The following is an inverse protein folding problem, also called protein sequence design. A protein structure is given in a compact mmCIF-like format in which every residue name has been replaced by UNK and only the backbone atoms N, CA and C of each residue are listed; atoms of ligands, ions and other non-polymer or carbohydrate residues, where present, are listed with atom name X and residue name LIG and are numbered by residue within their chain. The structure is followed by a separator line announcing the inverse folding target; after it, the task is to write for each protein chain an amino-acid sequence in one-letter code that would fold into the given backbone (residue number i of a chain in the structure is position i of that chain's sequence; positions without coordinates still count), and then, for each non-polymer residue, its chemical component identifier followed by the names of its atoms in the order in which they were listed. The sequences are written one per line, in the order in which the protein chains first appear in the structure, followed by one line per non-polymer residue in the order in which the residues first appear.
data_IF_707260374844
#
_entry.id   IF_707260374844
#
_cell.length_a   1.000
_cell.length_b   1.000
_cell.length_c   1.000
_cell.angle_alpha   90.00
_cell.angle_beta   90.00
_cell.angle_gamma   90.00
#
_symmetry.space_group_name_H-M   'P 1'
#
loop_
_entity.id
_entity.type
_entity.pdbx_description
1 polymer ?
#
# COMPACT_ATOMS: atom_id res chain seq x y z
N UNK A 1 -11.61 9.11 8.89
CA UNK A 1 -11.42 7.41 8.79
C UNK A 1 -10.18 7.25 9.44
N UNK A 2 -10.07 5.75 9.86
CA UNK A 2 -9.08 5.22 10.45
C UNK A 2 -8.45 4.34 9.58
N UNK A 3 -6.91 4.27 10.03
CA UNK A 3 -6.15 3.37 9.41
C UNK A 3 -7.05 2.04 8.47
N UNK A 4 -7.15 1.42 9.51
CA UNK A 4 -8.11 0.20 8.51
C UNK A 4 -9.42 0.29 8.16
N UNK A 5 -9.54 1.52 7.59
CA UNK A 5 -11.05 1.62 6.70
C UNK A 5 -9.96 1.84 5.42
N UNK A 6 -8.98 3.28 5.82
CA UNK A 6 -8.13 3.34 4.57
C UNK A 6 -7.58 2.31 4.24
N UNK A 7 -6.69 1.24 4.56
CA UNK A 7 -6.14 0.29 4.05
C UNK A 7 -7.06 -0.90 3.39
N UNK A 8 -8.48 -1.20 4.25
CA UNK A 8 -9.61 -1.74 3.23
C UNK A 8 -10.12 -0.94 2.21
N UNK A 9 -9.97 0.16 2.03
CA UNK A 9 -10.50 1.29 0.66
C UNK A 9 -9.79 0.59 -0.23
N UNK A 10 -8.15 0.92 0.24
CA UNK A 10 -6.98 0.34 -1.20
C UNK A 10 -7.57 -1.28 -1.29
N UNK A 11 -7.30 -1.87 -0.41
CA UNK A 11 -7.85 -3.49 -1.03
C UNK A 11 -8.76 -3.61 -2.09
N UNK A 12 -9.76 -2.30 -1.31
CA UNK A 12 -10.99 -2.74 -2.46
C UNK A 12 -10.98 -2.28 -3.92
N UNK A 13 -10.28 -1.14 -3.74
CA UNK A 13 -9.55 -0.59 -5.14
C UNK A 13 -8.68 -1.68 -6.13
N UNK A 14 -8.18 -2.20 -5.13
CA UNK A 14 -6.90 -3.42 -5.48
C UNK A 14 -7.67 -4.68 -6.89
N UNK A 15 -8.90 -4.66 -5.44
CA UNK A 15 -9.80 -6.08 -5.95
C UNK A 15 -10.69 -5.88 -6.78
N UNK A 16 -11.48 -4.77 -6.94
CA UNK A 16 -12.79 -4.68 -7.89
C UNK A 16 -12.18 -4.79 -9.29
N UNK A 17 -11.14 -4.80 -10.18
CA UNK A 17 -11.01 -5.14 -11.17
C UNK A 17 -10.65 -6.46 -11.56
N UNK A 18 -10.34 -7.35 -10.60
CA UNK A 18 -10.16 -8.78 -10.47
C UNK A 18 -11.81 -9.45 -10.32
N UNK A 19 -12.61 -8.65 -9.36
CA UNK A 19 -13.96 -8.91 -9.24
C UNK A 19 -14.69 -9.25 -10.29
N UNK A 20 -14.49 -8.02 -11.36
CA UNK A 20 -15.09 -7.70 -12.41
C UNK A 20 -15.14 -8.85 -13.45
N UNK A 21 -13.64 -9.60 -13.36
CA UNK A 21 -12.92 -9.87 -14.60
C UNK A 21 -13.63 -11.97 -14.06
N UNK A 22 -13.42 -11.84 -12.92
CA UNK A 22 -14.10 -13.45 -12.56
C UNK A 22 -15.27 -13.89 -12.48
N UNK A 23 -17.12 -12.49 -12.33
CA UNK A 23 -17.71 -12.03 -13.05
C UNK A 23 -17.69 -12.32 -14.11
N UNK A 24 -16.79 -11.82 -15.20
CA UNK A 24 -17.30 -12.02 -16.48
C UNK A 24 -16.84 -13.21 -17.69
N UNK A 25 -15.82 -14.01 -16.71
CA UNK A 25 -15.79 -15.39 -16.63
C UNK A 25 -16.35 -16.24 -15.61
N UNK A 26 -17.85 -15.87 -15.39
CA UNK A 26 -18.63 -16.65 -14.89
C UNK A 26 -18.67 -17.13 -13.69
N UNK A 27 -17.79 -17.07 -12.89
CA UNK A 27 -17.53 -17.04 -11.47
C UNK A 27 -18.94 -16.69 -10.43
N UNK A 28 -19.24 -17.86 -9.69
CA UNK A 28 -20.13 -17.18 -8.74
C UNK A 28 -20.08 -16.62 -7.50
N UNK A 29 -20.42 -15.92 -7.42
CA UNK A 29 -20.59 -14.93 -5.98
C UNK A 29 -19.65 -15.55 -4.62
N UNK A 30 -20.67 -16.89 -4.19
CA UNK A 30 -19.83 -17.22 -3.15
C UNK A 30 -18.74 -17.79 -3.45
N UNK A 31 -17.61 -18.24 -4.40
CA UNK A 31 -16.49 -18.65 -4.90
C UNK A 31 -15.45 -17.16 -4.49
N UNK A 32 -16.09 -15.99 -5.56
CA UNK A 32 -15.64 -14.86 -5.62
C UNK A 32 -15.28 -13.94 -3.90
N UNK A 33 -16.19 -14.37 -3.23
CA UNK A 33 -16.37 -13.81 -1.98
C UNK A 33 -14.82 -14.89 -0.83
N UNK A 34 -15.12 -15.89 -1.03
CA UNK A 34 -14.16 -16.64 -0.43
C UNK A 34 -12.37 -16.51 -1.09
N UNK A 35 -12.30 -16.08 -2.38
CA UNK A 35 -11.12 -15.59 -3.12
C UNK A 35 -10.78 -14.23 -2.05
N UNK A 36 -11.63 -13.42 -2.24
CA UNK A 36 -11.36 -11.99 -1.71
C UNK A 36 -11.11 -12.39 -0.56
N UNK A 37 -11.86 -12.78 0.38
CA UNK A 37 -11.32 -13.31 1.96
C UNK A 37 -9.72 -13.96 2.22
N UNK A 38 -9.52 -14.73 1.49
CA UNK A 38 -8.11 -15.03 1.26
C UNK A 38 -7.21 -14.20 0.85
N UNK A 39 -7.62 -13.01 -0.53
CA UNK A 39 -6.84 -11.91 -0.88
C UNK A 39 -6.97 -11.04 0.28
N UNK A 40 -7.69 -11.01 0.77
CA UNK A 40 -7.29 -9.64 1.97
C UNK A 40 -6.19 -10.18 2.53
N UNK A 41 -6.45 -11.27 3.92
CA UNK A 41 -5.52 -11.90 4.40
C UNK A 41 -3.93 -11.50 4.08
N UNK A 42 -4.14 -11.98 2.72
CA UNK A 42 -2.51 -12.18 2.16
C UNK A 42 -2.59 -11.15 1.71
N UNK A 43 -3.40 -10.03 1.37
CA UNK A 43 -2.74 -8.20 1.40
C UNK A 43 -2.32 -7.89 2.60
N UNK A 44 -2.66 -8.07 3.41
CA UNK A 44 -2.28 -7.39 5.11
C UNK A 44 -0.87 -8.16 5.41
N UNK A 45 -1.21 -9.09 5.29
CA UNK A 45 0.08 -10.40 5.43
C UNK A 45 1.45 -9.80 4.66
N UNK A 46 1.63 -9.54 3.51
CA UNK A 46 2.46 -9.02 2.93
C UNK A 46 2.76 -7.23 3.17
N UNK A 47 1.66 -6.42 3.31
CA UNK A 47 1.98 -5.15 4.20
C UNK A 47 2.71 -5.38 5.14
N UNK A 48 2.45 -6.30 6.16
CA UNK A 48 3.08 -6.28 7.48
C UNK A 48 4.25 -6.95 7.56
N UNK A 49 5.38 -7.35 6.32
CA UNK A 49 5.92 -8.06 6.16
C UNK A 49 7.52 -7.14 4.90
N UNK A 50 6.51 -6.44 4.91
CA UNK A 50 7.46 -5.44 3.58
C UNK A 50 8.10 -4.32 4.58
N UNK A 51 9.35 -4.37 4.65
CA UNK A 51 10.19 -3.41 5.33
C UNK A 51 11.08 -2.52 4.17
N UNK A 52 10.81 -1.15 4.20
CA UNK A 52 11.43 -0.15 3.15
C UNK A 52 12.88 0.20 3.79
N UNK A 53 13.84 0.16 2.84
CA UNK A 53 14.84 0.80 3.49
C UNK A 53 14.81 2.25 2.35
N UNK A 54 15.12 3.16 3.37
CA UNK A 54 15.14 4.52 2.71
C UNK A 54 16.78 4.92 2.44
N UNK A 55 16.98 4.89 1.37
CA UNK A 55 18.40 4.90 1.08
C UNK A 55 18.52 6.51 1.23
N UNK A 56 20.00 6.86 2.25
CA UNK A 56 19.93 8.40 2.37
C UNK A 56 20.11 9.27 1.40
N UNK A 57 19.03 9.74 1.08
CA UNK A 57 18.89 11.35 0.11
C UNK A 57 19.78 12.44 0.74
N UNK A 58 21.31 12.20 1.15
CA UNK A 58 21.83 13.11 1.71
C UNK A 58 22.22 14.11 0.44
N UNK A 59 21.75 14.23 -0.68
CA UNK A 59 21.91 14.99 -1.80
C UNK A 59 20.76 16.65 -1.80
N UNK A 60 19.89 16.72 -0.51
CA UNK A 60 19.69 17.85 -0.66
C UNK A 60 19.76 19.03 -0.34
N UNK A 61 20.40 19.69 -1.32
CA UNK A 61 20.24 21.08 -1.82
C UNK A 61 19.19 21.90 -1.80
N UNK A 62 18.57 23.06 -0.59
CA UNK A 62 17.11 23.61 -0.72
C UNK A 62 17.51 24.50 -1.69
N UNK A 63 18.50 24.91 -2.19
CA UNK A 63 18.45 25.81 -3.22
C UNK A 63 18.42 25.86 -4.53
N UNK A 64 18.56 24.10 -5.01
CA UNK A 64 18.94 23.66 -6.18
C UNK A 64 17.05 22.65 -6.27
N UNK A 65 16.37 22.00 -5.50
CA UNK A 65 15.57 21.24 -5.50
C UNK A 65 14.01 22.22 -6.26
N UNK A 66 13.97 23.14 -5.16
CA UNK A 66 12.97 23.83 -5.69
C UNK A 66 11.09 23.05 -5.15
N UNK A 67 10.25 23.43 -5.61
CA UNK A 67 9.07 22.53 -5.57
C UNK A 67 9.11 21.00 -5.70
N UNK A 68 10.16 20.36 -6.19
CA UNK A 68 10.19 19.06 -6.66
C UNK A 68 11.19 18.50 -5.43
N UNK A 69 11.28 19.12 -4.34
CA UNK A 69 11.74 18.77 -2.69
C UNK A 69 10.78 17.87 -2.42
N UNK A 70 11.19 16.13 -1.78
CA UNK A 70 10.40 15.68 -1.38
C UNK A 70 11.33 15.10 0.25
N UNK A 71 11.38 15.45 1.14
CA UNK A 71 11.43 15.38 2.85
C UNK A 71 11.33 13.64 2.46
N UNK A 72 12.70 13.17 3.00
CA UNK A 72 12.98 11.84 3.60
C UNK A 72 11.64 11.27 4.46
N UNK A 73 11.45 12.56 5.90
CA UNK A 73 10.28 11.93 6.79
C UNK A 73 8.90 11.99 6.23
N UNK A 74 8.28 12.99 4.95
CA UNK A 74 7.26 12.77 4.31
C UNK A 74 6.75 11.43 3.52
N UNK A 75 8.00 11.00 3.04
CA UNK A 75 8.43 10.32 2.07
C UNK A 75 8.06 8.36 3.54
N UNK A 76 8.69 8.61 4.17
CA UNK A 76 8.61 7.51 5.57
C UNK A 76 7.08 7.58 5.95
N UNK A 77 6.47 8.83 6.41
CA UNK A 77 5.30 9.08 6.57
C UNK A 77 4.14 8.60 6.00
N UNK A 78 4.26 8.86 4.29
CA UNK A 78 3.13 7.70 3.49
C UNK A 78 3.24 6.69 3.04
N UNK A 79 4.57 6.48 3.46
CA UNK A 79 4.91 4.31 3.12
C UNK A 79 4.18 3.93 4.97
N UNK A 80 4.28 4.42 5.60
CA UNK A 80 3.90 4.11 6.90
C UNK A 80 2.13 4.13 6.88
N UNK A 81 1.65 5.48 6.46
CA UNK A 81 0.58 5.32 5.80
C UNK A 81 -0.12 3.90 5.24
N UNK A 82 0.46 3.98 4.42
CA UNK A 82 0.43 2.58 3.65
C UNK A 82 0.00 1.09 4.52
N UNK A 83 0.52 1.50 5.62
CA UNK A 83 0.28 -0.27 6.61
C UNK A 83 1.98 -0.95 6.15
N UNK A 84 3.08 -0.06 5.60
CA UNK A 84 3.90 -0.55 5.66
C UNK A 84 5.32 -0.24 5.85
N UNK A 85 6.22 -1.29 6.76
CA UNK A 85 7.53 -0.41 7.78
C UNK A 85 8.47 0.07 7.16
N UNK A 86 9.10 0.82 7.31
CA UNK A 86 10.35 1.30 7.02
C UNK A 86 11.25 1.78 7.97
N UNK A 87 12.52 0.83 7.44
CA UNK A 87 13.52 0.57 8.53
C UNK A 87 14.08 2.37 9.05
N UNK A 88 14.25 1.75 10.45
CA UNK A 88 14.61 2.58 11.73
C UNK A 88 16.19 3.09 11.03
N UNK A 89 16.49 4.55 10.92
CA UNK A 89 17.84 4.75 10.95
C UNK A 89 18.79 4.63 12.06
N UNK A 90 19.59 3.92 12.17
CA UNK A 90 20.22 3.79 13.97
C UNK A 90 20.76 5.31 13.89
#
# INVERSE_FOLDING_TARGET
MTNDELERQAFECWFEPRQKAMKAQGLGLISINRLKQRQWEAWRASRASLVIDLYDFDQFSPNDSGEWAIWKTEVARLIRKAGISVKEDE
#
